data_IF_445927023127
#
_entry.id   IF_445927023127
#
_cell.length_a   1.000
_cell.length_b   1.000
_cell.length_c   1.000
_cell.angle_alpha   90.00
_cell.angle_beta   90.00
_cell.angle_gamma   90.00
#
_symmetry.space_group_name_H-M   'P 1'
#
loop_
_entity.id
_entity.type
_entity.pdbx_description
1 polymer ?
#
# COMPACT_ATOMS: atom_id res chain seq x y z
N UNK A 1 -8.19 26.08 63.10
CA UNK A 1 -8.91 26.52 61.84
C UNK A 1 -8.98 25.72 60.88
N UNK A 2 -9.56 24.66 60.66
CA UNK A 2 -10.71 24.84 59.58
C UNK A 2 -10.35 24.54 58.12
N UNK A 3 -10.92 23.77 57.46
CA UNK A 3 -12.08 22.75 57.29
C UNK A 3 -12.12 21.69 56.18
N UNK A 4 -12.71 20.65 57.07
CA UNK A 4 -12.56 19.37 55.51
C UNK A 4 -13.44 19.75 55.32
N UNK A 5 -13.67 19.20 53.33
CA UNK A 5 -14.71 18.55 52.85
C UNK A 5 -14.40 17.57 51.97
N UNK A 6 -14.41 16.23 52.30
CA UNK A 6 -14.68 14.89 50.88
C UNK A 6 -15.61 15.21 49.93
N UNK A 7 -15.49 15.02 49.22
CA UNK A 7 -16.26 13.74 47.97
C UNK A 7 -15.73 14.68 46.47
N UNK A 8 -15.74 13.92 45.31
CA UNK A 8 -16.36 12.86 45.14
C UNK A 8 -15.57 12.10 43.52
N UNK A 9 -15.68 10.70 43.29
CA UNK A 9 -15.18 10.24 42.00
C UNK A 9 -15.71 11.02 40.37
N UNK A 10 -15.04 10.92 39.82
CA UNK A 10 -14.82 10.57 38.51
C UNK A 10 -13.77 10.00 37.74
N UNK A 11 -14.04 8.66 37.32
CA UNK A 11 -13.01 8.08 36.09
C UNK A 11 -13.49 9.02 35.34
N UNK A 12 -12.20 9.08 34.61
CA UNK A 12 -11.63 9.69 32.86
C UNK A 12 -11.53 8.36 32.47
N UNK A 13 -12.45 7.86 31.79
CA UNK A 13 -12.01 6.74 30.66
C UNK A 13 -11.17 6.60 30.16
N UNK A 14 -10.22 5.47 30.58
CA UNK A 14 -9.06 5.31 29.63
C UNK A 14 -9.26 4.77 28.07
N UNK A 15 -9.23 6.09 27.41
CA UNK A 15 -9.36 5.28 26.15
C UNK A 15 -7.82 5.42 25.60
N UNK A 16 -7.87 3.46 25.87
CA UNK A 16 -6.75 2.93 25.33
C UNK A 16 -6.54 3.09 23.62
N UNK A 17 -7.22 3.99 22.90
CA UNK A 17 -7.68 3.95 21.62
C UNK A 17 -6.66 3.92 20.39
N UNK A 18 -4.71 4.25 21.01
CA UNK A 18 -4.02 4.43 20.24
C UNK A 18 -2.60 2.89 19.91
N UNK A 19 -3.19 1.97 20.50
CA UNK A 19 -2.81 0.68 20.58
C UNK A 19 -3.23 -0.10 19.74
N UNK A 20 -4.51 0.37 19.25
CA UNK A 20 -5.26 -0.51 18.13
C UNK A 20 -4.92 -0.68 16.73
N UNK A 21 -3.68 0.78 16.54
CA UNK A 21 -3.55 0.85 15.24
C UNK A 21 -2.34 0.03 15.12
N UNK A 22 -1.40 -0.04 15.57
CA UNK A 22 -0.13 -1.10 15.34
C UNK A 22 0.09 -2.56 14.85
N UNK A 23 0.34 -2.91 13.97
CA UNK A 23 0.58 -3.97 13.18
C UNK A 23 1.99 -4.28 14.31
N UNK A 24 1.81 -6.22 14.81
CA UNK A 24 3.11 -6.04 15.35
C UNK A 24 4.32 -6.75 14.68
N UNK A 25 3.91 -6.72 13.13
CA UNK A 25 5.02 -6.52 12.59
C UNK A 25 5.25 -5.22 11.69
N UNK A 26 4.75 -4.63 10.90
CA UNK A 26 5.04 -3.52 10.57
C UNK A 26 4.72 -2.25 11.41
N UNK A 27 4.37 -1.84 12.52
CA UNK A 27 4.17 -1.24 13.17
C UNK A 27 2.88 -0.37 12.41
N UNK A 28 2.93 1.29 12.09
CA UNK A 28 1.57 1.95 12.05
C UNK A 28 1.30 2.14 10.48
N UNK A 29 0.31 2.32 10.49
CA UNK A 29 -0.79 2.30 9.00
C UNK A 29 0.08 3.65 8.47
N UNK A 30 0.21 3.79 7.13
CA UNK A 30 0.53 4.68 6.54
C UNK A 30 -0.27 5.03 5.30
N UNK A 31 -0.30 6.04 4.58
CA UNK A 31 -0.80 6.34 3.40
C UNK A 31 0.70 5.95 2.27
N UNK A 32 -0.09 5.67 1.05
CA UNK A 32 0.58 5.34 -0.04
C UNK A 32 1.65 6.23 -0.63
N UNK A 33 2.44 6.33 -0.81
CA UNK A 33 3.80 7.13 -1.40
C UNK A 33 3.27 7.08 -2.63
N UNK A 34 3.00 7.97 -3.68
CA UNK A 34 2.88 8.08 -5.16
C UNK A 34 4.09 8.27 -6.25
N UNK A 35 5.10 8.42 -5.43
CA UNK A 35 5.94 9.14 -6.37
C UNK A 35 7.79 7.86 -6.02
N UNK A 36 7.08 6.97 -5.89
CA UNK A 36 8.27 5.51 -5.37
C UNK A 36 7.51 4.24 -5.51
N UNK A 37 7.99 3.33 -5.98
CA UNK A 37 7.36 2.07 -6.61
C UNK A 37 7.42 1.30 -5.46
N UNK A 38 5.72 0.84 -4.12
CA UNK A 38 5.70 0.23 -3.03
C UNK A 38 6.15 -0.84 -2.87
N UNK A 39 6.67 -1.15 -1.67
CA UNK A 39 7.57 -2.66 -1.54
C UNK A 39 6.05 -3.29 -0.57
N UNK A 40 6.19 -4.29 -0.17
CA UNK A 40 6.11 -5.25 0.16
C UNK A 40 5.41 -4.93 1.04
N UNK A 41 5.82 -4.42 2.63
CA UNK A 41 5.60 -3.59 3.71
C UNK A 41 4.67 -2.21 3.52
N UNK A 42 5.07 -1.28 2.53
CA UNK A 42 4.19 -0.02 2.07
C UNK A 42 2.73 -0.72 1.41
N UNK A 43 3.25 -1.63 0.79
CA UNK A 43 1.53 -2.07 0.76
C UNK A 43 0.79 -2.56 1.47
N UNK A 44 1.10 -3.15 2.60
CA UNK A 44 0.80 -4.13 3.82
C UNK A 44 0.14 -3.12 4.88
N UNK A 45 1.32 -1.81 4.92
CA UNK A 45 1.10 -0.43 5.55
C UNK A 45 -0.41 0.01 4.96
N UNK A 46 -0.28 0.33 3.95
CA UNK A 46 -1.30 0.66 3.27
C UNK A 46 -2.68 -0.14 3.46
N UNK A 47 -2.67 -1.04 3.14
CA UNK A 47 -3.79 -2.11 3.58
C UNK A 47 -4.38 -1.63 4.84
N UNK A 48 -3.94 -1.85 5.28
CA UNK A 48 -3.93 -1.17 7.23
C UNK A 48 -4.49 0.19 7.29
N UNK A 49 -4.41 1.18 6.53
CA UNK A 49 -4.81 2.36 6.47
C UNK A 49 -5.99 2.44 5.88
N UNK A 50 -6.28 1.79 4.72
CA UNK A 50 -7.82 1.60 4.53
C UNK A 50 -9.01 1.24 4.90
N UNK A 51 -8.53 0.04 5.65
CA UNK A 51 -8.89 -1.21 6.42
C UNK A 51 -9.78 -0.14 7.54
N UNK A 52 -8.49 1.05 8.47
CA UNK A 52 -8.95 1.58 9.26
C UNK A 52 -9.62 2.96 8.86
N UNK A 53 -9.58 3.39 8.20
CA UNK A 53 -10.18 4.29 7.05
C UNK A 53 -11.99 3.97 7.06
N UNK A 54 -11.68 2.65 5.88
CA UNK A 54 -13.67 2.02 5.51
C UNK A 54 -13.68 1.97 6.92
N UNK A 55 -13.14 0.96 8.26
CA UNK A 55 -14.02 1.07 9.84
C UNK A 55 -14.20 2.36 10.33
N UNK A 56 -13.80 3.69 9.97
CA UNK A 56 -14.40 4.84 10.54
C UNK A 56 -15.64 5.61 9.89
N UNK A 57 -15.38 4.76 8.47
CA UNK A 57 -16.67 5.72 7.49
C UNK A 57 -18.10 5.03 7.42
N UNK A 58 -17.73 3.85 7.87
CA UNK A 58 -18.52 2.50 7.91
C UNK A 58 -19.23 2.25 9.23
N UNK A 59 -20.30 1.78 9.54
CA UNK A 59 -20.56 0.97 10.32
C UNK A 59 -20.44 -0.17 10.71
N UNK A 60 -19.63 -1.10 9.52
CA UNK A 60 -19.39 -2.37 9.62
C UNK A 60 -18.36 -2.73 8.93
N UNK A 61 -17.44 -3.62 9.59
CA UNK A 61 -16.68 -3.87 9.30
C UNK A 61 -15.57 -4.25 7.79
N UNK A 62 -15.30 -3.91 6.95
CA UNK A 62 -14.54 -3.91 5.84
C UNK A 62 -14.54 -5.55 5.29
N UNK A 63 -14.44 -6.17 4.27
CA UNK A 63 -14.74 -6.90 3.81
C UNK A 63 -12.77 -7.20 3.65
N UNK A 64 -11.96 -7.98 3.39
CA UNK A 64 -10.67 -8.28 2.74
C UNK A 64 -10.93 -7.70 1.47
N UNK A 65 -12.16 -8.50 0.34
CA UNK A 65 -12.36 -8.02 -0.72
C UNK A 65 -12.42 -6.51 -1.10
N UNK A 66 -12.87 -5.58 -0.70
CA UNK A 66 -13.36 -4.17 -0.81
C UNK A 66 -11.87 -3.52 -0.44
N UNK A 67 -11.22 -3.89 0.59
CA UNK A 67 -10.31 -3.15 1.25
C UNK A 67 -8.92 -3.79 -0.04
N UNK A 68 -9.21 -4.60 -0.82
CA UNK A 68 -7.70 -5.38 -1.99
C UNK A 68 -8.55 -4.44 -3.19
N UNK A 69 -9.28 -4.42 -3.33
CA UNK A 69 -10.07 -3.54 -4.64
C UNK A 69 -9.21 -2.27 -4.60
N UNK A 70 -9.62 -1.27 -3.79
CA UNK A 70 -8.96 -0.39 -3.33
C UNK A 70 -7.75 0.29 -3.18
N UNK A 71 -7.10 -0.99 -2.49
CA UNK A 71 -5.45 -0.92 -3.09
C UNK A 71 -4.79 -1.65 -3.79
N UNK A 72 -5.36 -2.26 -4.91
CA UNK A 72 -4.95 -2.73 -6.00
C UNK A 72 -4.86 -1.47 -6.85
N UNK A 73 -6.21 -0.95 -7.36
CA UNK A 73 -6.62 0.14 -8.18
C UNK A 73 -5.69 1.85 -7.73
N UNK A 74 -4.90 1.90 -6.21
CA UNK A 74 -4.12 2.85 -6.26
C UNK A 74 -2.92 2.08 -6.45
N UNK A 75 -2.29 1.19 -6.23
CA UNK A 75 -1.42 0.54 -6.73
C UNK A 75 -0.94 0.70 -8.51
N UNK A 76 -1.98 -0.04 -8.97
CA UNK A 76 -1.76 0.23 -10.17
C UNK A 76 -1.26 1.72 -10.28
N UNK A 77 -2.10 2.51 -9.85
CA UNK A 77 -2.39 4.30 -10.32
C UNK A 77 -0.72 4.55 -10.22
N UNK A 78 -0.23 3.88 -9.00
CA UNK A 78 1.58 4.43 -9.17
C UNK A 78 2.37 3.42 -9.87
N UNK A 79 2.19 2.00 -10.06
CA UNK A 79 3.29 1.85 -11.61
C UNK A 79 2.92 2.72 -12.68
N UNK A 80 1.36 2.92 -13.20
CA UNK A 80 1.16 3.71 -14.29
C UNK A 80 1.87 5.06 -14.48
N UNK A 81 1.96 5.67 -13.07
CA UNK A 81 2.49 6.80 -12.92
C UNK A 81 4.27 6.77 -13.63
N UNK A 82 4.37 5.65 -13.08
CA UNK A 82 6.10 5.48 -13.67
C UNK A 82 6.06 4.90 -14.63
N UNK A 83 5.01 4.79 -15.77
CA UNK A 83 4.85 3.98 -17.21
C UNK A 83 5.64 2.54 -17.43
N UNK A 84 5.15 2.10 -16.64
CA UNK A 84 5.50 0.48 -16.29
C UNK A 84 4.02 -0.07 -16.88
N UNK A 85 3.95 -1.42 -17.53
CA UNK A 85 2.76 -2.03 -17.35
C UNK A 85 2.85 -2.84 -16.62
N UNK A 86 1.84 -3.02 -16.32
CA UNK A 86 0.93 -4.35 -15.28
C UNK A 86 0.76 -5.36 -15.26
N UNK A 87 0.79 -6.31 -14.53
CA UNK A 87 -0.17 -7.87 -14.83
C UNK A 87 -1.68 -7.34 -14.59
N UNK A 88 -2.58 -8.08 -14.79
CA UNK A 88 -3.99 -8.07 -14.66
C UNK A 88 -4.40 -7.88 -13.15
N UNK A 89 -5.31 -6.87 -13.24
CA UNK A 89 -5.86 -6.31 -11.78
C UNK A 89 -6.02 -7.79 -10.99
N UNK A 90 -7.14 -8.83 -11.76
CA UNK A 90 -7.20 -9.91 -10.63
C UNK A 90 -5.66 -10.70 -10.33
N UNK A 91 -4.91 -10.64 -11.53
CA UNK A 91 -3.67 -10.69 -10.60
C UNK A 91 -2.89 -10.66 -9.29
N UNK A 92 -3.26 -9.04 -9.62
CA UNK A 92 -2.44 -8.33 -8.12
C UNK A 92 -3.69 -8.53 -7.64
N UNK A 93 -5.01 -8.48 -6.92
CA UNK A 93 -5.54 -8.72 -6.41
C UNK A 93 -5.54 -10.17 -5.39
N UNK A 94 -5.25 -10.89 -6.13
CA UNK A 94 -4.30 -12.18 -5.57
C UNK A 94 -3.25 -12.22 -4.69
N UNK A 95 -2.89 -11.11 -4.80
CA UNK A 95 -0.99 -10.90 -4.91
C UNK A 95 -1.53 -10.04 -2.88
N UNK A 96 -2.20 -9.47 -3.44
CA UNK A 96 -2.72 -8.87 -2.41
C UNK A 96 -3.08 -9.59 -0.99
N UNK A 97 -3.86 -10.35 -1.22
CA UNK A 97 -4.86 -11.60 -0.75
C UNK A 97 -3.87 -12.67 0.13
N UNK A 98 -2.98 -12.93 -0.57
CA UNK A 98 -2.08 -13.93 -0.39
C UNK A 98 -1.12 -13.55 0.84
N UNK A 99 -0.34 -12.10 0.46
CA UNK A 99 -0.05 -10.95 1.60
C UNK A 99 -0.35 -11.23 3.01
N UNK A 100 -1.96 -10.88 2.58
CA UNK A 100 -2.49 -10.59 3.76
C UNK A 100 -2.73 -12.12 4.53
N UNK A 101 -2.61 -12.82 4.20
CA UNK A 101 -3.43 -14.16 4.33
C UNK A 101 -1.66 -14.50 5.09
N UNK A 102 -0.45 -14.42 4.47
CA UNK A 102 0.42 -14.64 4.95
C UNK A 102 0.79 -13.78 6.47
N UNK A 103 0.60 -12.59 6.26
CA UNK A 103 0.64 -11.94 7.56
C UNK A 103 -0.30 -12.52 8.71
N UNK A 104 -1.24 -12.57 8.11
CA UNK A 104 -2.85 -13.33 8.95
C UNK A 104 -2.09 -14.54 9.92
N UNK A 105 -1.16 -15.61 8.87
CA UNK A 105 -1.13 -16.60 9.93
C UNK A 105 0.47 -16.14 10.75
N UNK A 106 1.15 -15.27 10.05
CA UNK A 106 2.23 -15.26 11.33
C UNK A 106 1.77 -14.53 12.78
N UNK A 107 0.60 -13.13 12.44
CA UNK A 107 -0.03 -12.35 13.60
C UNK A 107 -0.61 -13.58 14.78
N UNK A 108 -2.19 -14.38 13.95
CA UNK A 108 -2.38 -15.50 14.72
C UNK A 108 -1.77 -15.93 15.59
N UNK A 109 -0.61 -16.32 16.07
CA UNK A 109 0.41 -16.86 17.51
C UNK A 109 0.83 -16.01 18.08
N UNK A 110 0.57 -14.58 17.89
CA UNK A 110 1.42 -13.12 18.40
C UNK A 110 1.27 -13.58 20.11
N UNK A 111 -0.23 -13.44 20.12
CA UNK A 111 -0.48 -13.13 21.85
C UNK A 111 0.22 -14.29 22.48
N UNK A 112 0.44 -15.65 22.38
CA UNK A 112 0.39 -16.47 23.05
C UNK A 112 2.06 -16.48 22.72
N UNK A 113 3.15 -15.99 21.76
CA UNK A 113 4.48 -16.15 21.69
C UNK A 113 5.28 -15.14 21.37
N UNK A 114 4.80 -14.12 22.53
CA UNK A 114 5.18 -12.70 22.38
C UNK A 114 6.59 -12.80 23.53
N UNK A 115 6.90 -13.54 24.13
CA UNK A 115 8.26 -13.84 24.84
C UNK A 115 9.05 -14.79 24.20
N UNK A 116 8.39 -15.67 22.89
CA UNK A 116 9.22 -16.68 22.48
C UNK A 116 10.49 -16.14 21.34
N UNK A 117 11.79 -16.05 21.52
CA UNK A 117 12.82 -15.39 21.20
C UNK A 117 12.33 -15.58 19.77
N UNK A 118 12.94 -16.89 19.17
CA UNK A 118 12.67 -17.55 17.84
C UNK A 118 11.20 -17.25 17.33
N UNK A 119 10.44 -16.91 17.53
CA UNK A 119 9.25 -16.32 17.42
C UNK A 119 9.47 -14.76 17.01
N UNK A 120 10.09 -14.39 17.95
CA UNK A 120 10.02 -12.54 17.51
C UNK A 120 11.14 -12.50 16.07
N UNK A 121 12.49 -13.39 16.09
CA UNK A 121 13.32 -13.18 14.93
C UNK A 121 12.83 -13.24 13.85
N UNK A 122 11.77 -14.48 13.85
CA UNK A 122 10.97 -14.86 12.54
C UNK A 122 10.23 -13.60 11.94
N UNK A 123 9.44 -13.12 12.88
CA UNK A 123 8.62 -11.34 12.72
C UNK A 123 9.58 -10.68 12.10
N UNK A 124 10.54 -10.29 12.85
CA UNK A 124 11.66 -9.67 12.32
C UNK A 124 12.24 -10.02 10.85
N UNK A 125 12.77 -11.19 10.69
CA UNK A 125 13.09 -11.58 9.58
C UNK A 125 11.73 -11.62 8.20
N UNK A 126 10.92 -11.86 8.77
CA UNK A 126 9.60 -10.97 7.29
C UNK A 126 9.59 -9.85 7.20
N UNK A 127 9.33 -8.98 8.05
CA UNK A 127 9.57 -7.95 8.19
C UNK A 127 10.55 -7.31 7.51
N UNK A 128 11.80 -8.00 7.47
CA UNK A 128 12.99 -7.23 6.46
C UNK A 128 13.01 -7.50 5.08
N UNK A 129 12.21 -8.79 4.93
CA UNK A 129 12.26 -9.34 4.15
C UNK A 129 10.68 -8.69 3.28
N UNK A 130 10.04 -8.38 3.79
CA UNK A 130 9.44 -7.37 3.22
C UNK A 130 9.70 -5.92 2.94
N UNK A 131 10.30 -5.21 3.42
CA UNK A 131 10.47 -3.87 3.77
C UNK A 131 11.97 -4.15 2.27
N UNK A 132 12.94 -4.96 2.12
CA UNK A 132 13.53 -4.65 0.91
C UNK A 132 12.81 -6.30 -0.33
N UNK A 133 12.10 -6.46 -0.33
CA UNK A 133 10.96 -6.74 -1.84
C UNK A 133 10.30 -5.92 -2.01
N UNK A 134 9.88 -5.27 -3.59
CA UNK A 134 9.57 -4.73 -4.22
C UNK A 134 8.29 -5.34 -4.12
N UNK A 135 6.93 -4.66 -4.35
CA UNK A 135 6.06 -5.45 -4.51
C UNK A 135 5.59 -5.28 -5.83
N UNK A 136 6.41 -6.28 -6.93
CA UNK A 136 6.76 -5.82 -8.16
C UNK A 136 5.21 -6.79 -8.83
N UNK A 137 4.68 -6.17 -9.84
CA UNK A 137 3.46 -5.95 -10.52
C UNK A 137 3.69 -6.20 -11.93
N UNK A 138 5.21 -5.42 -12.62
CA UNK A 138 5.52 -5.05 -13.55
C UNK A 138 4.85 -6.74 -14.70
N UNK A 139 4.51 -6.58 -16.26
CA UNK A 139 4.38 -7.40 -16.89
C UNK A 139 5.39 -8.43 -17.28
N UNK A 140 6.76 -7.60 -17.86
CA UNK A 140 7.55 -7.81 -18.16
C UNK A 140 8.81 -7.67 -16.15
N UNK A 141 9.50 -9.05 -16.79
CA UNK A 141 10.73 -9.27 -15.64
C UNK A 141 12.04 -9.90 -16.32
N UNK A 142 12.06 -8.96 -17.66
CA UNK A 142 13.20 -8.54 -18.40
C UNK A 142 14.65 -8.06 -17.76
N UNK A 143 15.65 -8.50 -17.91
CA UNK A 143 16.78 -7.91 -17.80
C UNK A 143 17.19 -6.44 -18.38
N UNK A 144 18.13 -5.47 -18.00
CA UNK A 144 18.03 -4.60 -18.58
C UNK A 144 19.31 -4.95 -19.88
N UNK A 145 18.68 -4.20 -20.89
CA UNK A 145 19.36 -4.42 -21.69
C UNK A 145 19.19 -5.33 -22.99
N UNK A 146 18.43 -6.63 -22.99
CA UNK A 146 17.88 -7.76 -23.77
C UNK A 146 16.52 -7.71 -23.79
N UNK A 147 15.89 -6.98 -23.44
CA UNK A 147 14.34 -7.09 -23.32
C UNK A 147 13.52 -6.70 -24.80
N UNK A 148 12.91 -8.18 -25.28
CA UNK A 148 12.41 -8.16 -26.38
C UNK A 148 10.84 -7.91 -26.40
N UNK A 149 10.62 -7.70 -25.10
CA UNK A 149 8.95 -7.87 -25.03
C UNK A 149 8.78 -6.46 -25.30
N UNK A 150 7.47 -6.73 -26.54
CA UNK A 150 6.72 -5.42 -27.11
C UNK A 150 6.81 -4.20 -26.04
N UNK A 151 7.02 -3.21 -26.47
CA UNK A 151 6.88 -2.18 -25.83
C UNK A 151 5.88 -1.70 -26.14
N UNK A 152 5.29 -1.67 -25.27
CA UNK A 152 3.82 -0.55 -25.14
C UNK A 152 3.78 0.46 -24.75
N UNK A 153 4.66 1.39 -26.01
CA UNK A 153 5.15 2.36 -25.49
C UNK A 153 4.23 2.93 -25.44
N UNK A 154 3.76 3.87 -24.30
CA UNK A 154 2.71 4.59 -23.82
C UNK A 154 3.17 6.28 -24.25
N UNK A 155 4.46 6.17 -24.71
CA UNK A 155 4.64 7.54 -25.65
C UNK A 155 4.18 7.55 -27.11
N UNK A 156 3.34 6.32 -27.36
CA UNK A 156 2.93 6.82 -28.77
C UNK A 156 1.33 6.98 -28.71
N UNK A 157 0.83 7.08 -27.00
CA UNK A 157 -0.76 7.32 -27.20
C UNK A 157 -0.22 8.99 -26.56
N UNK A 158 0.95 9.39 -26.28
CA UNK A 158 1.41 10.96 -25.96
C UNK A 158 2.08 11.76 -27.10
N UNK A 159 2.53 10.85 -28.27
CA UNK A 159 2.73 11.30 -29.29
C UNK A 159 1.53 12.22 -30.47
N UNK A 160 0.26 11.02 -29.80
CA UNK A 160 -0.79 11.22 -30.81
C UNK A 160 -1.15 13.03 -30.49
N UNK A 161 -1.41 13.71 -29.18
CA UNK A 161 -1.34 14.50 -28.92
C UNK A 161 -0.88 15.90 -29.31
N UNK A 162 0.92 15.62 -28.66
CA UNK A 162 1.76 16.76 -29.52
C UNK A 162 2.03 17.29 -30.71
N UNK A 163 1.42 15.62 -31.63
CA UNK A 163 1.60 16.11 -33.06
C UNK A 163 0.93 16.95 -34.23
N UNK A 164 -0.58 17.45 -33.38
CA UNK A 164 -1.38 17.88 -33.57
C UNK A 164 -1.09 19.66 -34.05
N UNK A 165 -0.14 19.70 -32.33
CA UNK A 165 -0.02 20.95 -32.20
C UNK A 165 1.59 21.35 -33.28
N UNK A 166 2.33 20.81 -33.29
CA UNK A 166 3.55 20.92 -33.84
C UNK A 166 2.89 20.97 -35.54
N UNK A 167 2.38 20.76 -36.25
CA UNK A 167 1.74 20.40 -37.69
C UNK A 167 1.37 21.82 -37.48
N UNK A 168 0.50 22.52 -36.45
CA UNK A 168 0.01 23.61 -37.07
C UNK A 168 1.33 24.76 -36.64
N UNK A 169 2.09 24.89 -36.00
CA UNK A 169 3.23 25.54 -35.78
C UNK A 169 3.85 25.44 -36.66
N UNK A 170 4.51 24.24 -37.79
CA UNK A 170 5.25 24.52 -38.56
C UNK A 170 5.02 24.80 -39.73
N UNK A 171 3.20 24.74 -39.96
CA UNK A 171 2.18 25.31 -41.03
C UNK A 171 2.44 26.51 -41.41
N UNK A 172 2.40 27.15 -40.23
CA UNK A 172 2.67 28.92 -40.21
C UNK A 172 4.15 29.44 -40.39
N UNK A 173 5.33 28.39 -40.27
CA UNK A 173 6.78 28.75 -40.45
C UNK A 173 7.23 28.47 -41.97
N UNK A 174 6.18 27.89 -43.00
CA UNK A 174 6.35 27.97 -44.56
C UNK A 174 6.04 28.70 -45.11
N UNK A 175 5.77 30.92 -44.59
CA UNK A 175 5.52 31.86 -44.84
C UNK A 175 6.69 32.59 -45.53
N UNK A 176 7.37 32.75 -45.85
CA UNK A 176 8.70 33.95 -46.86
C UNK A 176 9.17 32.81 -48.06
#
# INVERSE_FOLDING_TARGET
>A
MLFQIITGIKMSSNVDTRAANKCPVFGHSCELVTNVLPTYMDMMKYYSHIRQKLSFDQAKEPTVSEIAEIVATDIEAVWHKASIPVVSHTRILKLIRNSHDELRKLIKPFKGRKADNKYLLKLQEYADKSRQKLFDIAICKCVPGNCGCAKQDQRTLRIIFIGSVDRVSSAKLKKH
#
